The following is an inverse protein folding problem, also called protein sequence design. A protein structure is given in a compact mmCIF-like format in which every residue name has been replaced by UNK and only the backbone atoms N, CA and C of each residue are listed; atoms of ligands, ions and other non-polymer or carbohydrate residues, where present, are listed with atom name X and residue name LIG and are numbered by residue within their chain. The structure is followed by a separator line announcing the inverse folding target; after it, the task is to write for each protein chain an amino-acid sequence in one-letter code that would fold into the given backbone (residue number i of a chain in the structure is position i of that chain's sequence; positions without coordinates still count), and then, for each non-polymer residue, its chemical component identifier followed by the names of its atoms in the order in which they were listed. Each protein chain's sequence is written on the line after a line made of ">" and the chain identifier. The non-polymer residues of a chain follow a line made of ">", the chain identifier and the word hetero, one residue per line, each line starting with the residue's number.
data_IF_914982988584
#
_entry.id   IF_914982988584
#
_cell.length_a   1.000
_cell.length_b   1.000
_cell.length_c   1.000
_cell.angle_alpha   90.00
_cell.angle_beta   90.00
_cell.angle_gamma   90.00
#
_symmetry.space_group_name_H-M   'P 1'
#
loop_
_entity.id
_entity.type
_entity.pdbx_description
1 polymer ?
#
# COMPACT_ATOMS: atom_id res chain seq x y z
N UNK A 1 22.72 -19.31 0.11
CA UNK A 1 23.95 -18.13 0.91
C UNK A 1 22.43 -17.54 1.46
N UNK A 2 22.79 -17.52 2.90
CA UNK A 2 22.22 -16.29 3.82
C UNK A 2 23.08 -15.34 4.56
N UNK A 3 23.03 -13.78 4.18
CA UNK A 3 23.21 -13.19 4.73
C UNK A 3 22.80 -13.05 6.57
N UNK A 4 22.97 -13.06 7.37
CA UNK A 4 22.70 -12.70 8.72
C UNK A 4 22.70 -10.86 8.81
N UNK A 5 21.94 -10.51 9.34
CA UNK A 5 21.72 -8.87 9.67
C UNK A 5 21.02 -8.59 10.86
N UNK A 6 21.86 -7.43 11.77
CA UNK A 6 21.17 -6.81 12.93
C UNK A 6 20.32 -5.68 12.45
N UNK A 7 19.13 -6.17 11.79
CA UNK A 7 17.80 -5.58 10.71
C UNK A 7 16.87 -4.67 11.73
N UNK A 8 16.91 -4.23 13.27
CA UNK A 8 15.99 -3.45 14.29
C UNK A 8 16.04 -2.51 13.50
N UNK A 9 16.60 -1.40 12.71
CA UNK A 9 16.84 -0.12 12.59
C UNK A 9 16.66 -0.36 10.52
N UNK A 10 16.06 -1.68 10.25
CA UNK A 10 16.25 -2.09 8.27
C UNK A 10 15.34 -0.13 8.26
N UNK A 11 14.03 -0.12 8.70
CA UNK A 11 12.84 0.18 8.19
C UNK A 11 13.61 1.86 8.49
N UNK A 12 14.12 2.53 9.81
CA UNK A 12 14.26 3.72 10.46
C UNK A 12 15.66 4.44 9.14
N UNK A 13 16.61 3.42 8.25
CA UNK A 13 17.53 3.68 7.56
C UNK A 13 17.42 3.79 6.24
N UNK A 14 16.41 2.68 5.55
CA UNK A 14 15.36 2.98 4.52
C UNK A 14 15.02 4.25 4.65
N UNK A 15 13.94 4.55 5.42
CA UNK A 15 13.29 5.90 5.12
C UNK A 15 13.94 7.02 5.20
N UNK A 16 14.89 7.35 5.82
CA UNK A 16 16.05 8.37 6.16
C UNK A 16 16.82 8.58 4.54
N UNK A 17 17.10 7.59 4.40
CA UNK A 17 17.54 7.45 2.85
C UNK A 17 16.25 8.41 1.47
N UNK A 18 15.14 7.85 1.56
CA UNK A 18 13.88 8.07 1.03
C UNK A 18 13.96 9.55 1.07
N UNK A 19 13.93 9.76 2.25
CA UNK A 19 13.01 11.24 2.99
C UNK A 19 14.39 12.66 2.37
N UNK A 20 15.59 12.50 2.26
CA UNK A 20 16.46 12.86 1.92
C UNK A 20 16.71 13.29 0.26
N UNK A 21 15.85 12.45 -0.36
CA UNK A 21 15.68 12.17 -1.94
C UNK A 21 14.71 12.62 -2.37
N UNK A 22 13.65 12.54 -1.66
CA UNK A 22 12.10 12.91 -1.89
C UNK A 22 12.12 14.44 -2.13
N UNK A 23 11.39 15.09 -2.97
CA UNK A 23 11.08 15.94 -2.92
C UNK A 23 10.08 16.58 -1.69
N UNK A 24 9.04 16.04 -1.68
CA UNK A 24 8.21 16.12 -0.60
C UNK A 24 7.61 14.73 -0.46
N UNK A 25 7.37 14.59 1.00
CA UNK A 25 6.59 13.67 1.91
C UNK A 25 5.15 13.50 2.17
N UNK A 26 4.52 13.08 1.95
CA UNK A 26 3.01 13.74 2.91
C UNK A 26 2.52 12.47 3.43
N UNK A 27 2.79 12.38 4.88
CA UNK A 27 2.29 11.28 6.07
C UNK A 27 1.00 11.83 6.22
N UNK A 28 0.10 10.71 6.79
CA UNK A 28 -1.37 10.54 7.44
C UNK A 28 -2.17 10.91 6.05
N UNK A 29 -1.81 10.88 4.85
CA UNK A 29 -3.14 10.61 4.20
C UNK A 29 -3.53 9.26 3.73
N UNK A 30 -4.78 9.07 3.55
CA UNK A 30 -4.90 7.49 3.22
C UNK A 30 -5.22 7.78 1.46
N UNK A 31 -4.52 7.09 0.82
CA UNK A 31 -5.11 6.98 -1.36
C UNK A 31 -6.45 6.01 -1.06
N UNK A 32 -7.00 6.98 -1.41
CA UNK A 32 -8.14 5.20 -1.63
C UNK A 32 -8.64 4.96 -3.29
N UNK A 33 -8.53 6.34 -4.25
CA UNK A 33 -8.91 5.88 -5.35
C UNK A 33 -7.73 6.51 -6.50
N UNK A 34 -7.69 5.92 -7.75
CA UNK A 34 -6.62 6.44 -9.02
C UNK A 34 -7.80 7.44 -9.60
N UNK A 35 -7.34 8.43 -10.19
CA UNK A 35 -7.51 9.45 -11.07
C UNK A 35 -7.16 8.92 -12.59
N UNK A 36 -8.18 8.85 -13.71
CA UNK A 36 -7.78 8.26 -15.24
C UNK A 36 -8.01 9.66 -15.99
N UNK A 37 -7.51 9.84 -17.16
CA UNK A 37 -7.34 10.75 -17.54
C UNK A 37 -8.51 10.67 -18.65
N UNK A 38 -9.50 12.37 -18.49
CA UNK A 38 -10.92 11.77 -19.66
C UNK A 38 -10.93 12.20 -20.77
N UNK A 39 -9.85 12.51 -21.34
CA UNK A 39 -8.82 12.59 -22.85
C UNK A 39 -8.28 11.65 -23.24
N UNK A 40 -7.93 10.61 -22.38
CA UNK A 40 -7.07 9.18 -22.92
C UNK A 40 -7.37 8.11 -22.42
N UNK A 41 -8.12 7.12 -22.74
CA UNK A 41 -8.78 5.59 -22.50
C UNK A 41 -7.15 5.49 -21.98
N UNK A 42 -7.29 4.79 -21.01
CA UNK A 42 -6.55 3.71 -20.11
C UNK A 42 -5.03 4.55 -19.61
N UNK A 43 -5.64 5.55 -19.37
CA UNK A 43 -3.91 6.47 -18.69
C UNK A 43 -4.35 7.31 -17.45
N UNK A 44 -3.75 6.94 -16.21
CA UNK A 44 -3.48 7.86 -15.23
C UNK A 44 -3.14 9.09 -15.19
N UNK A 45 -3.89 10.03 -14.25
CA UNK A 45 -4.11 11.20 -14.42
C UNK A 45 -3.79 11.64 -12.59
N UNK A 46 -3.22 10.84 -11.97
CA UNK A 46 -3.54 11.23 -10.60
C UNK A 46 -4.05 10.06 -9.47
N UNK A 47 -4.08 10.97 -7.92
CA UNK A 47 -4.98 9.52 -7.05
C UNK A 47 -5.20 10.96 -6.17
N UNK A 48 -6.12 10.27 -5.32
CA UNK A 48 -7.15 11.13 -4.34
C UNK A 48 -6.97 10.00 -3.11
N UNK A 49 -7.22 11.38 -1.79
CA UNK A 49 -7.02 10.31 -0.72
C UNK A 49 -7.56 11.78 0.45
N UNK A 50 -7.50 11.39 1.21
CA UNK A 50 -7.82 12.08 2.77
C UNK A 50 -7.14 12.17 4.03
N UNK A 51 -6.55 13.58 4.77
CA UNK A 51 -5.60 13.31 5.54
C UNK A 51 -6.50 12.66 6.91
N UNK A 52 -6.26 11.37 7.78
CA UNK A 52 -6.88 11.12 8.32
C UNK A 52 -6.95 11.16 9.97
N UNK A 53 -6.30 13.05 9.70
CA UNK A 53 -5.83 13.76 11.30
C UNK A 53 -6.51 14.90 10.54
N UNK A 54 -7.17 15.13 9.65
CA UNK A 54 -7.50 17.05 9.60
C UNK A 54 -8.67 16.94 8.64
N UNK A 55 -9.23 15.31 7.91
CA UNK A 55 -10.23 15.24 7.25
C UNK A 55 -10.16 15.80 5.78
N UNK A 56 -9.11 17.03 5.51
CA UNK A 56 -8.74 17.10 4.27
C UNK A 56 -8.54 16.54 2.92
N UNK A 57 -9.20 16.72 1.84
CA UNK A 57 -9.03 15.98 0.96
C UNK A 57 -7.69 16.60 0.00
N UNK A 58 -7.31 15.70 -0.19
CA UNK A 58 -6.07 15.86 -1.29
C UNK A 58 -6.35 15.19 -2.57
N UNK A 59 -5.49 15.94 -3.83
CA UNK A 59 -5.98 15.78 -4.69
C UNK A 59 -4.33 15.60 -5.79
N UNK A 60 -4.04 14.60 -6.00
CA UNK A 60 -2.49 14.71 -6.80
C UNK A 60 -2.69 14.58 -7.75
N UNK A 61 -2.45 15.41 -8.76
CA UNK A 61 -2.54 15.46 -10.43
C UNK A 61 -0.66 14.89 -10.51
N UNK A 62 -0.43 14.06 -11.29
CA UNK A 62 0.80 13.58 -11.77
C UNK A 62 0.33 12.68 -13.03
N UNK A 63 1.75 12.41 -14.17
CA UNK A 63 2.08 12.03 -15.11
C UNK A 63 1.76 10.62 -15.58
N UNK A 64 2.34 10.14 -13.99
CA UNK A 64 2.93 8.36 -13.43
C UNK A 64 2.97 8.21 -12.26
N UNK A 65 2.01 7.17 -11.58
CA UNK A 65 1.86 6.84 -10.62
C UNK A 65 2.61 5.58 -10.51
N UNK A 66 3.08 5.14 -8.96
CA UNK A 66 3.42 4.44 -8.28
C UNK A 66 2.36 3.69 -7.05
N UNK A 67 1.92 2.32 -7.29
CA UNK A 67 1.14 2.01 -6.10
C UNK A 67 1.79 1.08 -5.57
N UNK A 68 2.58 1.71 -4.24
CA UNK A 68 3.71 0.47 -3.30
C UNK A 68 2.80 0.40 -2.15
N UNK A 69 1.23 0.15 -1.69
CA UNK A 69 0.72 -0.07 -0.65
C UNK A 69 0.51 -1.16 -0.19
N UNK A 70 1.62 -2.47 -0.42
CA UNK A 70 1.98 -3.65 0.05
C UNK A 70 0.12 -4.66 -0.20
N UNK A 71 0.37 -5.62 0.51
CA UNK A 71 -0.30 -6.90 -0.47
C UNK A 71 -2.06 -6.48 0.52
N UNK A 72 -2.52 -7.34 1.15
CA UNK A 72 -3.71 -7.91 1.61
C UNK A 72 -3.72 -8.71 3.21
N UNK A 73 -3.42 -8.31 4.17
CA UNK A 73 -3.87 -8.97 5.37
C UNK A 73 -5.27 -9.19 5.71
N UNK A 74 -6.18 -9.96 6.58
CA UNK A 74 -7.05 -10.39 7.65
C UNK A 74 -8.38 -10.38 6.52
N UNK A 75 -8.31 -10.52 5.29
CA UNK A 75 -9.19 -11.12 4.54
C UNK A 75 -9.53 -12.46 5.07
N UNK A 76 -9.09 -13.22 5.51
CA UNK A 76 -9.41 -14.46 5.89
C UNK A 76 -9.81 -13.93 7.57
N UNK A 77 -10.73 -15.26 8.06
CA UNK A 77 -10.31 -15.42 9.45
C UNK A 77 -9.48 -15.62 10.38
N UNK A 78 -8.58 -15.21 11.09
CA UNK A 78 -7.40 -15.42 11.81
C UNK A 78 -8.08 -16.53 12.77
N UNK A 79 -6.89 -17.74 13.29
CA UNK A 79 -6.74 -18.44 14.61
C UNK A 79 -7.47 -18.29 15.75
N UNK A 80 -6.81 -16.72 16.17
CA UNK A 80 -7.25 -15.98 17.34
C UNK A 80 -8.45 -14.42 16.79
N UNK A 81 -9.52 -14.73 17.39
CA UNK A 81 -10.59 -13.70 16.91
C UNK A 81 -10.72 -12.57 18.25
N UNK A 82 -10.50 -12.84 19.41
CA UNK A 82 -10.48 -11.81 20.01
C UNK A 82 -9.25 -10.95 19.87
N UNK A 83 -8.82 -10.65 21.16
CA UNK A 83 -7.33 -8.89 20.87
C UNK A 83 -6.05 -9.95 20.06
N UNK A 84 -6.61 -11.29 19.98
CA UNK A 84 -4.89 -11.59 19.53
C UNK A 84 -5.59 -11.18 17.93
N UNK A 85 -6.30 -10.92 17.43
CA UNK A 85 -6.42 -10.63 15.85
C UNK A 85 -5.85 -9.35 14.86
N UNK A 86 -5.19 -8.69 15.86
CA UNK A 86 -3.98 -8.11 15.59
C UNK A 86 -2.58 -8.66 15.00
N UNK A 87 -2.85 -9.79 15.68
CA UNK A 87 -1.15 -10.82 15.60
C UNK A 87 -1.33 -11.47 14.20
N UNK A 88 -1.46 -11.00 12.99
CA UNK A 88 -1.17 -11.65 11.82
C UNK A 88 0.12 -11.81 11.53
N UNK A 89 0.15 -12.47 10.77
CA UNK A 89 2.29 -13.32 10.35
C UNK A 89 2.80 -11.76 9.24
N UNK A 90 1.72 -11.89 8.59
CA UNK A 90 2.14 -10.56 7.56
C UNK A 90 1.39 -9.21 8.17
N UNK A 91 2.09 -8.00 7.68
CA UNK A 91 1.44 -6.63 7.85
C UNK A 91 0.19 -6.07 8.27
N UNK A 92 -0.43 -6.39 9.77
CA UNK A 92 -1.98 -6.26 9.55
C UNK A 92 -2.83 -4.66 8.86
N UNK A 93 -1.80 -3.68 9.03
CA UNK A 93 -2.65 -2.56 8.13
C UNK A 93 -2.35 -2.56 6.49
N UNK A 94 -1.73 -3.82 6.10
CA UNK A 94 -1.94 -3.83 4.85
C UNK A 94 -3.49 -4.45 4.05
N UNK A 95 -4.49 -3.64 3.70
CA UNK A 95 -5.91 -3.58 3.54
C UNK A 95 -6.04 -4.23 2.49
N UNK A 96 -5.25 -4.44 1.21
CA UNK A 96 -5.18 -4.88 -0.19
C UNK A 96 -5.43 -3.09 -0.88
N UNK A 97 -4.82 -2.25 -0.83
CA UNK A 97 -5.40 -1.12 -0.77
C UNK A 97 -4.68 -1.15 -2.83
N UNK A 98 -3.40 -1.59 -2.46
CA UNK A 98 -2.63 -1.80 -3.88
C UNK A 98 -3.80 -2.45 -5.22
N UNK A 99 -4.37 -3.43 -4.71
CA UNK A 99 -4.82 -4.05 -5.82
C UNK A 99 -6.09 -3.70 -5.82
N UNK A 100 -6.45 -3.11 -5.20
CA UNK A 100 -8.41 -2.57 -5.26
C UNK A 100 -8.18 -1.18 -6.48
N UNK A 101 -7.28 0.16 -5.79
CA UNK A 101 -7.04 0.86 -6.62
C UNK A 101 -6.34 0.57 -8.34
N UNK A 102 -5.50 -0.58 -8.18
CA UNK A 102 -5.18 -0.79 -9.40
C UNK A 102 -5.84 -1.57 -10.56
N UNK A 103 -6.95 -2.45 -9.90
CA UNK A 103 -8.32 -2.87 -10.59
C UNK A 103 -8.99 -2.33 -10.94
N UNK A 104 -9.44 -1.37 -10.02
CA UNK A 104 -10.67 0.03 -10.31
C UNK A 104 -9.65 0.57 -11.45
N UNK A 105 -8.67 0.82 -11.71
CA UNK A 105 -8.05 1.68 -12.83
C UNK A 105 -8.00 0.72 -14.11
N UNK A 106 -8.77 -0.53 -14.08
CA UNK A 106 -8.59 -1.54 -15.53
C UNK A 106 -6.94 -2.10 -15.78
N UNK A 107 -6.35 -2.10 -14.57
CA UNK A 107 -4.88 -2.97 -14.50
C UNK A 107 -5.23 -4.42 -14.60
N UNK A 108 -4.27 -4.95 -15.53
CA UNK A 108 -4.43 -6.54 -15.16
C UNK A 108 -3.77 -7.26 -14.91
N UNK A 109 -4.65 -8.21 -13.25
CA UNK A 109 -3.90 -9.08 -12.58
C UNK A 109 -3.21 -10.15 -13.03
N UNK A 110 -2.74 -10.92 -12.48
CA UNK A 110 -1.97 -12.09 -12.75
C UNK A 110 -2.06 -13.11 -11.65
N UNK A 111 -2.28 -13.96 -10.98
CA UNK A 111 -2.03 -14.75 -9.98
C UNK A 111 -2.74 -14.38 -8.81
N UNK A 112 -3.54 -14.10 -8.73
CA UNK A 112 -4.74 -13.40 -7.80
C UNK A 112 -5.27 -15.05 -6.80
N UNK A 113 -5.03 -15.75 -7.43
CA UNK A 113 -5.70 -16.98 -6.88
C UNK A 113 -4.68 -17.46 -6.00
N UNK A 114 -2.98 -16.89 -5.92
CA UNK A 114 -2.34 -17.56 -5.33
C UNK A 114 -1.99 -16.87 -4.01
N UNK A 115 -1.94 -17.77 -2.67
CA UNK A 115 -1.78 -16.92 -1.53
C UNK A 115 -1.33 -17.55 -1.05
N UNK A 116 -0.32 -17.46 0.25
CA UNK A 116 0.64 -17.68 1.15
C UNK A 116 0.23 -18.15 2.44
N UNK A 117 0.04 -19.30 3.11
CA UNK A 117 -0.43 -19.53 3.85
C UNK A 117 1.24 -20.59 4.59
N UNK A 118 1.27 -19.84 5.82
CA UNK A 118 2.44 -20.09 6.72
C UNK A 118 2.25 -21.47 7.51
N UNK A 119 3.60 -22.25 7.34
CA UNK A 119 2.90 -23.15 7.70
C UNK A 119 4.52 -22.37 9.36
N UNK A 120 4.10 -22.96 10.80
CA UNK A 120 4.31 -22.83 11.64
C UNK A 120 6.32 -23.89 11.93
#
# INVERSE_FOLDING_TARGET
>A
WQIMINGESYKPIVAEAANKSADKVFNRICVTHLLMDDNKDNRVAGAVGFNVRTGDFHVFKSKAVIVAAGGASNIFRPRSVGEGTGRAWYAPWNTGSAYAMTIQAGAKMTQMENRIVLAR
#
